data_IF_379673697222
#
_entry.id   IF_379673697222
#
_cell.length_a   1.000
_cell.length_b   1.000
_cell.length_c   1.000
_cell.angle_alpha   90.00
_cell.angle_beta   90.00
_cell.angle_gamma   90.00
#
_symmetry.space_group_name_H-M   'P 1'
#
loop_
_entity.id
_entity.type
_entity.pdbx_description
1 polymer ?
#
# COMPACT_ATOMS: atom_id res chain seq x y z
N UNK A 1 -9.90 76.70 8.22
CA UNK A 1 -8.81 75.64 7.11
C UNK A 1 -8.57 74.37 8.10
N UNK A 2 -8.90 73.61 6.93
CA UNK A 2 -8.69 71.77 7.51
C UNK A 2 -10.09 71.78 8.33
N UNK A 3 -10.53 70.34 7.76
CA UNK A 3 -10.02 69.32 6.84
C UNK A 3 -11.65 68.35 6.45
N UNK A 4 -12.05 68.13 5.64
CA UNK A 4 -12.38 67.02 5.06
C UNK A 4 -12.23 65.68 5.43
N UNK A 5 -13.02 64.80 6.15
CA UNK A 5 -12.68 63.28 5.79
C UNK A 5 -14.37 62.77 5.44
N UNK A 6 -14.37 62.34 4.64
CA UNK A 6 -15.58 61.27 3.90
C UNK A 6 -15.31 60.12 4.59
N UNK A 7 -16.65 59.69 5.36
CA UNK A 7 -16.97 58.00 5.93
C UNK A 7 -17.31 57.71 4.99
N UNK A 8 -16.76 56.53 4.54
CA UNK A 8 -16.63 55.08 3.77
C UNK A 8 -17.56 54.28 3.93
N UNK A 9 -18.36 53.47 2.60
CA UNK A 9 -19.38 52.63 2.30
C UNK A 9 -18.67 51.41 2.55
N UNK A 10 -18.76 50.55 3.55
CA UNK A 10 -18.16 49.01 3.04
C UNK A 10 -19.07 48.04 2.89
N UNK A 11 -19.05 47.24 1.49
CA UNK A 11 -19.58 46.18 1.12
C UNK A 11 -18.37 45.19 1.81
N UNK A 12 -18.87 44.42 2.45
CA UNK A 12 -17.87 43.27 2.44
C UNK A 12 -18.75 41.87 1.99
N UNK A 13 -18.84 41.78 0.88
CA UNK A 13 -19.55 40.23 0.77
C UNK A 13 -18.85 39.09 0.58
N UNK A 14 -19.37 38.99 2.22
CA UNK A 14 -18.99 37.08 2.37
C UNK A 14 -19.47 36.12 1.33
N UNK A 15 -18.22 36.16 0.16
CA UNK A 15 -18.44 35.02 -1.02
C UNK A 15 -18.19 33.68 0.24
N UNK A 16 -19.12 32.70 0.82
CA UNK A 16 -19.06 31.59 0.99
C UNK A 16 -18.54 30.47 0.11
N UNK A 17 -17.53 30.53 -0.40
CA UNK A 17 -16.27 29.32 -1.18
C UNK A 17 -16.85 28.13 -0.74
N UNK A 18 -17.76 27.48 -0.33
CA UNK A 18 -18.24 26.00 0.01
C UNK A 18 -17.09 25.56 -1.33
N UNK A 19 -16.17 24.90 -0.59
CA UNK A 19 -15.41 23.92 -1.42
C UNK A 19 -15.82 22.59 -1.21
N UNK A 20 -16.81 22.10 -1.64
CA UNK A 20 -17.05 20.48 -2.49
C UNK A 20 -16.06 20.30 -2.95
N UNK A 21 -15.31 19.38 -1.82
CA UNK A 21 -14.32 18.48 -2.63
C UNK A 21 -15.19 17.13 -2.97
N UNK A 22 -15.35 17.17 -4.11
CA UNK A 22 -16.05 16.25 -4.82
C UNK A 22 -14.74 15.04 -5.05
N UNK A 23 -14.10 14.18 -4.56
CA UNK A 23 -13.58 13.10 -4.70
C UNK A 23 -13.37 13.03 -6.08
N UNK A 24 -12.65 13.55 -6.94
CA UNK A 24 -12.42 13.27 -8.52
C UNK A 24 -12.16 11.85 -8.51
N UNK A 25 -12.98 10.93 -9.44
CA UNK A 25 -12.78 9.65 -9.40
C UNK A 25 -11.05 9.39 -10.60
N UNK A 26 -10.24 9.08 -10.03
CA UNK A 26 -8.82 8.73 -11.05
C UNK A 26 -9.69 7.90 -12.00
N UNK A 27 -9.63 8.23 -13.63
CA UNK A 27 -9.52 7.78 -14.28
C UNK A 27 -8.53 7.41 -15.41
N UNK A 28 -7.17 7.78 -15.07
CA UNK A 28 -5.65 7.69 -15.08
C UNK A 28 -5.82 6.03 -15.86
N UNK A 29 -5.23 5.72 -17.21
CA UNK A 29 -4.62 4.28 -17.38
C UNK A 29 -3.83 3.60 -16.49
N UNK A 30 -3.95 2.47 -16.23
CA UNK A 30 -2.76 1.65 -15.35
C UNK A 30 -2.48 1.40 -16.17
N UNK A 31 -0.65 1.62 -16.04
CA UNK A 31 0.40 1.13 -16.79
C UNK A 31 1.29 0.20 -15.78
N UNK A 32 1.42 -1.14 -16.60
CA UNK A 32 2.35 -2.12 -15.98
C UNK A 32 3.68 -2.57 -16.62
N UNK A 33 4.48 -2.35 -16.00
CA UNK A 33 5.56 -2.59 -16.59
C UNK A 33 5.96 -4.16 -17.62
N UNK A 34 6.10 -3.60 -18.96
CA UNK A 34 5.89 -5.21 -19.24
C UNK A 34 7.35 -5.94 -19.29
N UNK A 35 8.51 -5.31 -18.55
CA UNK A 35 9.51 -6.40 -18.64
C UNK A 35 10.26 -6.58 -17.29
N UNK A 36 9.13 -6.69 -16.30
CA UNK A 36 9.68 -6.61 -14.64
C UNK A 36 10.09 -7.93 -14.75
N UNK A 37 10.95 -8.01 -14.05
CA UNK A 37 11.77 -9.55 -13.39
C UNK A 37 10.50 -10.57 -12.35
N UNK A 38 9.99 -11.00 -12.64
CA UNK A 38 9.25 -11.83 -11.77
C UNK A 38 9.11 -13.03 -12.16
N UNK A 39 9.34 -14.34 -11.34
CA UNK A 39 9.59 -15.39 -10.69
C UNK A 39 8.39 -16.06 -9.83
N UNK A 40 7.97 -17.39 -10.41
CA UNK A 40 6.28 -18.46 -9.58
C UNK A 40 6.95 -18.68 -8.34
N UNK A 41 6.54 -18.45 -7.39
CA UNK A 41 7.03 -18.45 -6.25
C UNK A 41 6.07 -19.84 -5.40
N UNK A 42 7.12 -20.48 -4.56
CA UNK A 42 6.31 -21.38 -3.77
C UNK A 42 5.74 -20.42 -2.18
N UNK A 43 4.78 -20.54 -2.47
CA UNK A 43 3.51 -19.92 -0.93
C UNK A 43 3.36 -21.10 -0.12
N UNK A 44 3.95 -22.18 -0.22
CA UNK A 44 3.74 -23.43 0.79
C UNK A 44 4.36 -22.57 2.36
N UNK A 45 4.88 -22.16 2.93
CA UNK A 45 5.24 -21.43 4.16
C UNK A 45 3.93 -20.71 4.61
N UNK A 46 2.90 -20.32 3.52
CA UNK A 46 1.79 -19.52 4.35
C UNK A 46 0.42 -20.73 4.21
N UNK A 47 -0.62 -20.81 5.64
CA UNK A 47 -1.37 -21.86 5.40
C UNK A 47 -3.24 -20.74 5.02
N UNK A 48 -3.95 -22.07 5.02
CA UNK A 48 -5.19 -21.05 5.02
C UNK A 48 -5.77 -20.68 3.30
N UNK A 49 -5.20 -21.16 2.27
CA UNK A 49 -5.82 -20.55 1.49
C UNK A 49 -5.36 -21.97 0.01
N UNK A 50 -5.54 -22.25 -1.08
CA UNK A 50 -5.04 -22.71 -2.08
C UNK A 50 -3.84 -22.39 -2.41
N UNK A 51 -2.71 -23.10 -2.07
CA UNK A 51 -1.60 -22.24 -2.71
C UNK A 51 -0.93 -23.04 -3.76
N UNK A 52 -1.85 -23.89 -4.74
CA UNK A 52 -1.56 -24.51 -5.92
C UNK A 52 -1.96 -23.31 -7.03
N UNK A 53 -2.62 -21.86 -6.49
CA UNK A 53 -3.70 -21.18 -7.44
C UNK A 53 -3.75 -19.69 -7.00
N UNK A 54 -2.95 -19.54 -6.35
CA UNK A 54 -2.27 -18.46 -5.77
C UNK A 54 -1.87 -16.67 -6.95
N UNK A 55 -2.38 -16.03 -6.25
CA UNK A 55 -2.31 -14.80 -7.08
C UNK A 55 -0.65 -13.92 -7.18
N UNK A 56 0.16 -14.33 -6.31
CA UNK A 56 1.23 -13.48 -5.88
C UNK A 56 2.42 -14.46 -7.14
N UNK A 57 3.73 -13.34 -7.48
CA UNK A 57 4.98 -13.28 -8.26
C UNK A 57 5.44 -12.97 -7.58
N UNK A 58 6.63 -13.78 -7.19
CA UNK A 58 8.03 -12.91 -6.29
C UNK A 58 8.72 -11.85 -6.96
N UNK A 59 9.22 -11.03 -6.70
CA UNK A 59 9.99 -9.77 -7.41
C UNK A 59 11.03 -9.67 -6.43
N UNK A 60 12.06 -9.29 -6.77
CA UNK A 60 13.41 -8.73 -5.76
C UNK A 60 12.63 -7.00 -5.62
N UNK A 61 13.53 -6.72 -4.10
CA UNK A 61 13.68 -5.50 -4.24
C UNK A 61 13.58 -4.40 -4.80
N UNK A 62 14.90 -4.50 -5.61
CA UNK A 62 15.11 -3.77 -7.00
C UNK A 62 14.40 -3.83 -7.88
N UNK A 63 13.49 -4.71 -8.35
CA UNK A 63 12.24 -4.65 -9.46
C UNK A 63 11.23 -4.13 -8.88
N UNK A 64 10.49 -4.25 -7.60
CA UNK A 64 9.79 -3.46 -6.81
C UNK A 64 10.43 -1.97 -6.68
N UNK A 65 11.75 -1.50 -6.78
CA UNK A 65 11.74 -0.41 -6.94
C UNK A 65 11.30 0.50 -8.21
N UNK A 66 11.65 -0.06 -9.18
CA UNK A 66 11.56 0.02 -10.23
C UNK A 66 10.06 0.27 -10.76
N UNK A 67 8.91 0.05 -10.23
CA UNK A 67 7.58 0.18 -10.08
C UNK A 67 7.01 1.44 -9.85
N UNK A 68 8.11 1.73 -8.74
CA UNK A 68 7.66 3.44 -8.08
C UNK A 68 8.34 4.38 -9.55
N UNK A 69 9.79 4.20 -9.50
CA UNK A 69 10.88 5.44 -11.07
C UNK A 69 10.20 4.81 -11.77
N UNK A 70 9.77 3.76 -12.68
CA UNK A 70 9.48 4.15 -14.07
C UNK A 70 7.76 3.94 -14.51
N UNK A 71 7.08 4.32 -13.21
CA UNK A 71 5.96 4.96 -13.25
C UNK A 71 4.87 3.55 -13.49
N UNK A 72 5.78 2.88 -13.19
CA UNK A 72 4.53 1.60 -13.00
C UNK A 72 3.30 1.31 -12.43
N UNK A 73 3.00 0.26 -12.23
CA UNK A 73 1.63 -0.33 -11.43
C UNK A 73 1.46 -1.45 -10.83
N UNK A 74 0.96 -1.71 -10.10
CA UNK A 74 0.67 -3.20 -9.04
C UNK A 74 0.53 -2.61 -7.27
N UNK A 75 0.21 -4.40 -7.18
CA UNK A 75 -0.03 -4.53 -5.94
C UNK A 75 1.63 -5.42 -4.67
N UNK A 76 2.00 -4.38 -4.13
CA UNK A 76 3.71 -4.66 -3.74
C UNK A 76 3.06 -5.14 -2.28
N UNK A 77 3.72 -6.33 -1.86
CA UNK A 77 3.45 -7.10 -0.68
C UNK A 77 4.83 -7.09 -0.20
N UNK A 78 5.22 -6.91 1.14
CA UNK A 78 6.62 -6.97 1.96
C UNK A 78 6.48 -7.76 3.31
N UNK A 79 7.37 -8.44 3.14
CA UNK A 79 6.83 -9.40 3.98
C UNK A 79 7.81 -10.98 4.50
N UNK A 80 7.26 -11.79 4.99
CA UNK A 80 8.07 -13.66 5.31
C UNK A 80 7.49 -14.29 6.00
N UNK A 81 7.93 -15.67 5.73
CA UNK A 81 6.63 -16.84 5.95
C UNK A 81 6.99 -16.78 7.20
N UNK A 82 7.92 -16.48 8.27
CA UNK A 82 8.01 -16.41 9.34
C UNK A 82 7.45 -15.65 10.64
N UNK A 83 6.69 -14.38 9.94
CA UNK A 83 6.29 -13.37 10.19
C UNK A 83 4.90 -13.72 10.46
N UNK A 84 4.48 -13.58 12.22
CA UNK A 84 3.45 -14.25 12.76
C UNK A 84 1.99 -12.96 12.40
N UNK A 85 2.04 -12.15 11.91
CA UNK A 85 0.95 -11.41 11.31
C UNK A 85 1.14 -11.45 9.82
N UNK A 86 1.95 -11.58 8.94
CA UNK A 86 2.06 -12.41 7.49
C UNK A 86 1.18 -13.58 7.47
N UNK A 87 1.51 -14.50 8.14
CA UNK A 87 0.99 -15.58 8.24
C UNK A 87 -0.46 -15.80 8.07
N UNK A 88 -1.24 -14.32 8.79
CA UNK A 88 -2.87 -14.28 8.87
C UNK A 88 -3.49 -13.40 7.70
N UNK A 89 -2.44 -12.37 7.22
CA UNK A 89 -2.49 -11.24 6.29
C UNK A 89 -2.61 -12.22 4.87
N UNK A 90 -1.82 -13.16 4.68
CA UNK A 90 -1.59 -13.62 3.19
C UNK A 90 -2.44 -14.26 2.83
N UNK A 91 -3.34 -14.92 3.34
CA UNK A 91 -4.80 -15.75 3.15
C UNK A 91 -5.89 -14.77 2.53
N UNK A 92 -6.18 -13.69 2.92
CA UNK A 92 -6.80 -12.50 3.29
C UNK A 92 -6.60 -11.92 1.59
N UNK A 93 -5.22 -11.50 1.72
CA UNK A 93 -4.94 -10.36 0.48
C UNK A 93 -4.96 -11.43 -0.59
N UNK A 94 -4.78 -13.03 -0.36
CA UNK A 94 -4.77 -13.79 -1.74
C UNK A 94 -6.63 -13.71 -2.54
N UNK A 95 -7.42 -14.22 -1.39
CA UNK A 95 -8.50 -13.94 -1.50
C UNK A 95 -9.34 -13.06 -2.45
N UNK A 96 -8.81 -11.25 -2.35
CA UNK A 96 -9.13 -10.06 -2.74
C UNK A 96 -8.46 -9.92 -3.89
N UNK A 97 -7.54 -10.83 -4.42
CA UNK A 97 -6.62 -10.59 -5.19
C UNK A 97 -7.39 -11.56 -6.16
N UNK A 98 -7.94 -12.43 -6.37
CA UNK A 98 -8.49 -13.51 -6.92
C UNK A 98 -9.67 -13.18 -7.11
N UNK A 99 -10.15 -12.79 -6.17
CA UNK A 99 -11.59 -11.77 -6.34
C UNK A 99 -11.52 -11.27 -7.84
N UNK A 100 -10.66 -10.44 -8.10
CA UNK A 100 -10.18 -8.94 -8.58
C UNK A 100 -9.47 -9.34 -9.74
N UNK A 101 -9.45 -10.39 -10.27
CA UNK A 101 -8.06 -10.89 -11.02
C UNK A 101 -6.67 -9.90 -11.29
N UNK A 102 -6.44 -9.79 -9.66
CA UNK A 102 -5.12 -8.79 -9.77
C UNK A 102 -3.85 -9.62 -9.55
N UNK A 103 -2.35 -9.17 -9.79
CA UNK A 103 -1.45 -10.09 -9.15
C UNK A 103 -0.63 -9.33 -8.32
N UNK A 104 -0.15 -10.19 -7.05
CA UNK A 104 0.75 -9.30 -6.23
C UNK A 104 1.97 -9.44 -6.77
N UNK A 105 2.43 -8.81 -6.41
CA UNK A 105 3.89 -9.09 -6.31
C UNK A 105 4.76 -8.68 -5.16
N UNK A 106 5.38 -10.02 -4.69
CA UNK A 106 5.56 -10.40 -3.00
C UNK A 106 7.32 -9.99 -3.10
N UNK A 107 7.71 -9.49 -2.27
CA UNK A 107 8.86 -9.14 -1.91
C UNK A 107 9.63 -9.56 -0.53
N UNK A 108 10.45 -10.91 -1.11
CA UNK A 108 10.66 -11.64 0.61
C UNK A 108 11.52 -10.92 1.51
N UNK A 109 11.24 -10.15 2.13
CA UNK A 109 12.37 -9.50 3.38
C UNK A 109 12.87 -10.37 4.04
N UNK A 110 12.72 -11.55 4.22
CA UNK A 110 13.12 -12.40 5.01
C UNK A 110 14.56 -12.61 4.24
N UNK A 111 14.98 -12.71 3.45
CA UNK A 111 16.08 -12.83 2.86
C UNK A 111 17.42 -12.01 1.91
N UNK A 112 18.45 -11.96 1.94
CA UNK A 112 19.21 -11.40 0.87
C UNK A 112 18.94 -11.47 -0.99
N UNK A 113 18.03 -12.15 -1.25
CA UNK A 113 17.67 -12.07 -2.64
C UNK A 113 17.58 -11.14 -3.30
N UNK A 114 18.40 -9.96 -3.13
CA UNK A 114 18.33 -8.74 -4.16
C UNK A 114 18.03 -8.06 -3.19
N UNK A 115 17.97 -7.84 -2.16
CA UNK A 115 17.55 -7.01 -0.59
C UNK A 115 18.74 -6.30 -0.21
N UNK A 116 20.02 -5.91 -1.50
CA UNK A 116 20.98 -4.91 -1.16
C UNK A 116 20.72 -3.79 -0.22
N UNK A 117 21.85 -3.45 0.75
CA UNK A 117 21.46 -1.76 1.50
C UNK A 117 21.20 -1.23 0.01
N UNK A 118 22.02 -0.87 -0.76
CA UNK A 118 21.83 0.00 -1.75
C UNK A 118 19.75 0.20 -2.37
N UNK A 119 19.15 -0.98 -2.68
CA UNK A 119 17.93 -1.26 -2.79
C UNK A 119 16.84 -1.10 -1.98
N UNK A 120 17.66 -1.26 -0.50
CA UNK A 120 17.08 -1.26 0.64
C UNK A 120 16.93 0.39 0.94
N UNK A 121 17.96 1.51 0.86
CA UNK A 121 17.82 2.43 0.85
C UNK A 121 17.04 3.50 0.07
N UNK A 122 17.49 2.57 -1.16
CA UNK A 122 16.14 3.27 -2.39
C UNK A 122 14.83 3.48 -1.67
N UNK A 123 14.71 2.11 -1.72
CA UNK A 123 13.44 1.79 -0.96
C UNK A 123 12.66 3.07 0.01
N UNK A 124 13.52 2.62 0.76
CA UNK A 124 12.95 4.20 2.15
C UNK A 124 12.60 5.07 1.52
N UNK A 125 13.56 5.95 0.84
CA UNK A 125 13.25 7.03 0.05
C UNK A 125 12.45 7.04 -0.76
N UNK A 126 11.78 6.30 -1.30
CA UNK A 126 10.75 6.06 -2.13
C UNK A 126 9.64 5.90 -1.48
N UNK A 127 9.59 4.82 -0.20
CA UNK A 127 7.83 5.08 0.59
C UNK A 127 7.77 5.87 2.13
N UNK A 128 8.95 6.63 2.54
CA UNK A 128 9.19 6.80 3.54
C UNK A 128 7.90 7.82 4.04
N UNK A 129 7.41 8.65 3.57
CA UNK A 129 6.11 9.72 4.14
C UNK A 129 5.24 8.04 4.45
N UNK A 130 5.17 7.28 3.91
CA UNK A 130 3.85 6.05 4.48
C UNK A 130 4.45 4.89 5.11
N UNK A 131 5.63 5.36 5.92
CA UNK A 131 6.08 4.43 7.00
C UNK A 131 6.13 4.61 8.09
N UNK A 132 5.65 3.78 9.21
CA UNK A 132 5.66 4.11 10.33
C UNK A 132 7.28 4.46 10.79
N UNK A 133 7.61 5.20 12.00
CA UNK A 133 8.98 5.65 12.94
C UNK A 133 9.13 4.11 13.68
N UNK A 134 10.40 3.90 13.46
CA UNK A 134 10.59 3.11 14.60
C UNK A 134 11.35 3.98 15.93
N UNK A 135 11.77 3.55 17.05
CA UNK A 135 11.87 4.05 18.33
C UNK A 135 13.02 5.15 18.21
N UNK A 136 13.83 5.11 17.17
CA UNK A 136 14.34 6.05 17.43
C UNK A 136 14.07 7.62 16.34
N UNK A 137 13.00 7.17 15.87
CA UNK A 137 12.14 8.47 15.22
C UNK A 137 12.28 8.38 13.65
N UNK A 138 12.93 7.20 12.63
CA UNK A 138 13.98 7.20 12.03
C UNK A 138 12.06 6.44 10.92
N UNK A 139 12.07 6.65 9.84
CA UNK A 139 11.25 5.63 8.86
C UNK A 139 11.65 4.17 8.90
N UNK A 140 10.87 3.41 8.97
CA UNK A 140 10.90 1.96 8.94
C UNK A 140 10.24 0.69 8.53
N UNK A 141 10.71 -0.10 7.80
CA UNK A 141 9.09 -0.99 7.12
C UNK A 141 9.13 -2.09 8.25
N UNK A 142 7.81 -1.68 8.70
CA UNK A 142 6.81 -3.08 9.38
C UNK A 142 6.20 -3.89 8.58
N UNK A 143 6.25 -5.45 8.90
CA UNK A 143 5.63 -6.18 8.13
C UNK A 143 4.86 -7.07 8.91
N UNK A 144 3.33 -7.48 7.70
CA UNK A 144 2.95 -7.03 6.69
C UNK A 144 2.71 -5.53 6.02
N UNK A 145 3.71 -5.54 5.17
CA UNK A 145 3.19 -3.82 4.28
C UNK A 145 2.85 -4.08 3.27
N UNK A 146 1.93 -3.40 2.62
CA UNK A 146 1.33 -3.74 1.66
C UNK A 146 1.39 -2.61 0.87
N UNK A 147 1.46 -1.87 -0.50
CA UNK A 147 1.13 -0.87 -1.44
C UNK A 147 0.98 -1.10 -2.55
N UNK A 148 -0.63 -0.31 -2.69
CA UNK A 148 -0.70 -0.49 -3.97
C UNK A 148 -0.53 0.80 -5.17
N UNK A 149 0.35 0.97 -5.87
CA UNK A 149 0.88 1.74 -6.77
C UNK A 149 0.41 1.85 -8.36
N UNK A 150 0.17 3.05 -8.75
CA UNK A 150 -0.70 3.42 -10.24
C UNK A 150 0.85 4.09 -10.55
N UNK A 151 0.59 3.81 -11.83
CA UNK A 151 1.82 4.67 -12.33
C UNK A 151 2.81 5.68 -11.82
N UNK A 152 3.46 5.07 -10.64
CA UNK A 152 5.14 4.85 -9.92
C UNK A 152 4.10 6.08 -8.35
N UNK A 153 3.20 6.02 -8.40
CA UNK A 153 2.20 6.74 -7.01
C UNK A 153 1.82 5.81 -6.32
N UNK A 154 1.95 5.76 -5.18
CA UNK A 154 1.40 4.75 -3.85
C UNK A 154 -0.25 5.86 -3.82
N UNK A 155 -1.09 4.54 -3.80
CA UNK A 155 -2.96 5.28 -3.92
C UNK A 155 -3.32 4.63 -2.88
N UNK A 156 -2.67 3.18 -2.18
CA UNK A 156 -3.31 3.25 -1.31
C UNK A 156 -2.42 1.98 -0.29
N UNK A 157 -1.89 1.88 1.05
CA UNK A 157 -0.85 1.69 1.20
C UNK A 157 -1.91 0.76 2.21
N UNK A 158 -1.62 -0.43 3.40
CA UNK A 158 -2.08 -1.10 4.17
C UNK A 158 -0.47 -1.44 5.41
N UNK A 159 -0.69 -1.12 6.69
CA UNK A 159 0.58 -1.95 7.06
C UNK A 159 -0.17 -2.81 8.27
N UNK A 160 0.35 -4.02 8.84
CA UNK A 160 -0.31 -4.93 8.88
C UNK A 160 -1.32 -5.86 9.25
N UNK A 161 -2.11 -6.33 10.03
CA UNK A 161 -4.06 -6.93 10.24
C UNK A 161 -4.43 -5.97 10.07
N UNK A 162 -5.68 -6.13 11.20
CA UNK A 162 -5.99 -5.19 11.84
C UNK A 162 -5.72 -4.67 13.67
N UNK A 163 -6.27 -3.71 13.68
CA UNK A 163 -6.06 -3.54 15.26
C UNK A 163 -6.25 -3.86 16.43
N UNK A 164 -7.79 -4.69 15.85
CA UNK A 164 -7.69 -5.74 17.29
C UNK A 164 -7.07 -7.02 17.16
N UNK A 165 -6.12 -7.49 16.23
CA UNK A 165 -5.43 -8.48 16.54
C UNK A 165 -3.90 -8.41 16.81
N UNK A 166 -4.01 -9.72 17.40
CA UNK A 166 -2.53 -10.00 18.18
C UNK A 166 -2.35 -11.44 18.27
N UNK A 167 -0.87 -11.49 17.24
CA UNK A 167 -0.51 -13.32 17.35
C UNK A 167 -0.66 -13.62 19.00
N UNK A 168 -0.57 -13.01 19.67
CA UNK A 168 -0.87 -13.91 21.19
C UNK A 168 -2.20 -14.06 21.41
N UNK A 169 -3.28 -13.94 20.45
CA UNK A 169 -4.50 -14.26 20.59
C UNK A 169 -4.49 -15.93 19.54
N UNK A 170 -3.85 -16.35 18.90
CA UNK A 170 -3.94 -17.38 18.11
C UNK A 170 -4.37 -16.59 16.70
N UNK A 171 -5.23 -17.51 15.97
CA UNK A 171 -5.49 -17.23 14.57
C UNK A 171 -6.58 -16.02 14.67
N UNK A 172 -6.51 -15.08 13.48
CA UNK A 172 -7.99 -13.93 13.38
C UNK A 172 -9.11 -14.92 13.28
N UNK A 173 -10.14 -14.06 14.11
CA UNK A 173 -11.23 -14.24 14.31
C UNK A 173 -11.89 -13.86 13.09
N UNK A 174 -13.33 -14.56 12.24
CA UNK A 174 -13.81 -14.26 11.04
C UNK A 174 -14.47 -13.13 10.92
N UNK A 175 -14.77 -11.91 11.86
CA UNK A 175 -14.98 -10.48 12.09
C UNK A 175 -13.61 -9.59 11.59
N UNK A 176 -12.27 -10.17 12.24
CA UNK A 176 -10.98 -9.63 11.81
C UNK A 176 -10.84 -9.73 10.40
N UNK A 177 -10.38 -11.24 10.09
CA UNK A 177 -10.33 -11.64 8.50
C UNK A 177 -11.48 -10.57 7.56
N UNK A 178 -12.87 -10.60 8.21
CA UNK A 178 -13.80 -9.73 7.55
C UNK A 178 -13.43 -8.12 7.02
N UNK A 179 -12.89 -7.65 8.17
CA UNK A 179 -12.25 -6.02 8.02
C UNK A 179 -11.39 -6.39 7.36
N UNK A 180 -10.49 -7.17 7.90
CA UNK A 180 -9.00 -7.20 6.82
C UNK A 180 -9.22 -7.26 5.47
N UNK A 181 -10.42 -8.02 4.93
CA UNK A 181 -10.84 -8.10 3.60
C UNK A 181 -11.38 -6.83 3.16
N UNK A 182 -12.10 -6.51 3.78
CA UNK A 182 -12.53 -5.01 3.59
C UNK A 182 -11.75 -3.34 3.30
N UNK A 183 -10.48 -4.03 4.16
CA UNK A 183 -9.33 -2.44 3.72
C UNK A 183 -8.37 -3.39 2.16
N UNK A 184 -8.37 -4.64 2.23
CA UNK A 184 -7.81 -4.94 0.65
C UNK A 184 -8.40 -4.61 -0.26
N UNK A 185 -9.51 -4.94 0.01
CA UNK A 185 -10.68 -4.77 -1.34
C UNK A 185 -10.81 -3.23 -1.48
N UNK A 186 -10.78 -2.15 -0.53
CA UNK A 186 -10.85 -0.36 -0.43
C UNK A 186 -9.72 -0.64 -1.50
N UNK A 187 -8.52 -1.11 -1.16
CA UNK A 187 -7.35 -0.28 -1.92
C UNK A 187 -6.70 -0.59 -2.94
N UNK A 188 -7.31 -1.78 -2.95
CA UNK A 188 -6.89 -2.70 -4.35
C UNK A 188 -7.89 -2.57 -5.82
N UNK A 189 -9.44 -2.16 -5.42
CA UNK A 189 -10.02 -1.15 -6.28
C UNK A 189 -9.70 -0.61 -7.16
N UNK A 190 -8.55 0.40 -6.46
CA UNK A 190 -7.72 1.62 -7.26
C UNK A 190 -6.97 1.23 -8.66
N UNK A 191 -6.89 -0.23 -8.62
CA UNK A 191 -6.47 -0.29 -9.91
C UNK A 191 -7.41 -0.47 -10.69
N UNK A 192 -8.42 -0.51 -10.94
CA UNK A 192 -9.68 -0.79 -11.26
C UNK A 192 -10.43 0.09 -12.28
#
# INVERSE_FOLDING_TARGET
MKKQILKGLVLLGCCLLALSACSQKDNTPVHYLDDLKMVDVDMSGYQGFNVAEHQFKRVTLKEANRIYKEGGSGILYYGYTSCAWCTQAVPVMNEVAKELGLTIYYVDMGTDDGNTEESYNEFIDLVKDFLKTDDDGEPALFVPQVFVVKNGKIVGDHLSTVDSYSPSQGNMTDSQKKELKGIYKKIFEKLK
#
